data_IF_482843325554
#
_entry.id   IF_482843325554
#
_cell.length_a   1.000
_cell.length_b   1.000
_cell.length_c   1.000
_cell.angle_alpha   90.00
_cell.angle_beta   90.00
_cell.angle_gamma   90.00
#
_symmetry.space_group_name_H-M   'P 1'
#
loop_
_entity.id
_entity.type
_entity.pdbx_description
1 polymer ?
#
# COMPACT_ATOMS: atom_id res chain seq x y z
N UNK A 1 -21.80 11.04 -27.21
CA UNK A 1 -21.17 10.43 -28.07
C UNK A 1 -19.93 10.08 -27.49
N UNK A 2 -19.20 10.60 -27.21
CA UNK A 2 -18.23 10.90 -26.27
C UNK A 2 -17.40 10.02 -24.98
N UNK A 3 -19.02 10.37 -24.51
CA UNK A 3 -18.73 9.59 -23.14
C UNK A 3 -18.49 8.12 -22.96
N UNK A 4 -19.56 7.91 -23.48
CA UNK A 4 -19.88 5.60 -23.76
C UNK A 4 -18.62 5.56 -24.43
N UNK A 5 -17.62 5.60 -25.11
CA UNK A 5 -16.26 5.43 -25.35
C UNK A 5 -15.35 5.13 -24.39
N UNK A 6 -15.20 6.36 -23.19
CA UNK A 6 -14.62 6.04 -22.59
C UNK A 6 -14.67 5.37 -21.23
N UNK A 7 -16.25 5.18 -20.80
CA UNK A 7 -16.58 4.39 -19.62
C UNK A 7 -16.54 2.50 -19.87
N UNK A 8 -16.49 2.33 -21.64
CA UNK A 8 -16.71 0.75 -22.31
C UNK A 8 -15.02 0.68 -21.90
N UNK A 9 -13.73 1.82 -22.56
CA UNK A 9 -12.71 1.95 -22.33
C UNK A 9 -11.91 1.09 -20.82
N UNK A 10 -12.83 1.76 -19.69
CA UNK A 10 -12.50 1.94 -18.27
C UNK A 10 -12.85 0.33 -18.47
N UNK A 11 -14.07 0.01 -18.26
CA UNK A 11 -14.25 -1.03 -17.89
C UNK A 11 -14.03 -2.68 -18.26
N UNK A 12 -13.42 -2.49 -19.87
CA UNK A 12 -12.66 -3.57 -20.20
C UNK A 12 -10.91 -3.18 -19.60
N UNK A 13 -10.49 -1.90 -19.66
CA UNK A 13 -8.60 -2.35 -18.52
C UNK A 13 -9.40 -3.02 -17.08
N UNK A 14 -10.41 -3.01 -16.52
CA UNK A 14 -10.64 -2.90 -15.34
C UNK A 14 -10.75 -4.88 -15.50
N UNK A 15 -11.92 -5.52 -16.02
CA UNK A 15 -11.94 -6.39 -16.33
C UNK A 15 -10.35 -7.42 -16.61
N UNK A 16 -9.83 -6.63 -17.54
CA UNK A 16 -8.59 -7.40 -17.76
C UNK A 16 -7.77 -7.37 -16.81
N UNK A 17 -7.55 -6.29 -15.86
CA UNK A 17 -7.01 -6.42 -15.15
C UNK A 17 -6.95 -7.24 -13.76
N UNK A 18 -8.65 -7.64 -13.39
CA UNK A 18 -9.15 -8.64 -12.98
C UNK A 18 -8.95 -10.16 -12.91
N UNK A 19 -8.69 -10.07 -14.24
CA UNK A 19 -8.46 -11.45 -15.07
C UNK A 19 -7.35 -11.66 -14.80
N UNK A 20 -6.77 -10.87 -14.80
CA UNK A 20 -4.93 -10.93 -15.13
C UNK A 20 -4.56 -11.14 -13.10
N UNK A 21 -5.27 -10.67 -12.64
CA UNK A 21 -5.03 -10.78 -11.34
C UNK A 21 -5.64 -12.02 -10.73
N UNK A 22 -6.70 -12.52 -11.06
CA UNK A 22 -7.04 -13.97 -11.01
C UNK A 22 -6.22 -15.02 -11.98
N UNK A 23 -6.06 -15.08 -13.03
CA UNK A 23 -4.60 -15.62 -13.34
C UNK A 23 -3.53 -16.13 -12.57
N UNK A 24 -3.45 -14.79 -12.22
CA UNK A 24 -2.08 -14.76 -11.34
C UNK A 24 -2.55 -15.31 -9.95
N UNK A 25 -3.38 -15.18 -9.23
CA UNK A 25 -4.28 -16.19 -8.19
C UNK A 25 -4.12 -17.43 -7.93
N UNK A 26 -4.55 -17.91 -9.21
CA UNK A 26 -4.58 -19.14 -9.73
C UNK A 26 -3.28 -19.75 -10.31
N UNK A 27 -2.36 -19.18 -10.87
CA UNK A 27 -0.86 -19.76 -10.64
C UNK A 27 0.32 -20.27 -9.81
N UNK A 28 -0.35 -18.82 -9.02
CA UNK A 28 0.01 -19.22 -7.79
C UNK A 28 -0.27 -19.99 -6.28
N UNK A 29 -1.80 -20.78 -6.66
CA UNK A 29 -2.34 -21.00 -5.82
C UNK A 29 -2.76 -20.94 -4.71
N UNK A 30 -4.21 -20.45 -3.94
CA UNK A 30 -4.73 -19.29 -3.52
C UNK A 30 -4.42 -20.58 -2.44
N UNK A 31 -3.34 -20.14 -1.52
CA UNK A 31 -3.03 -20.47 0.06
C UNK A 31 -3.83 -19.43 0.39
N UNK A 32 -4.80 -19.18 1.36
CA UNK A 32 -5.40 -18.64 1.83
C UNK A 32 -5.04 -18.56 3.21
N UNK A 33 -4.36 -17.12 3.54
CA UNK A 33 -3.61 -17.11 4.46
C UNK A 33 -4.54 -17.03 5.83
N UNK A 34 -3.43 -17.48 6.93
CA UNK A 34 -4.02 -18.51 8.43
C UNK A 34 -4.66 -17.46 9.12
N UNK A 35 -5.59 -17.59 9.72
CA UNK A 35 -6.23 -16.89 10.19
C UNK A 35 -5.55 -15.42 11.35
N UNK A 36 -4.47 -16.69 11.79
CA UNK A 36 -3.65 -16.10 12.48
C UNK A 36 -3.01 -14.71 11.99
N UNK A 37 -2.47 -14.83 10.83
CA UNK A 37 -1.89 -13.87 10.00
C UNK A 37 -2.29 -12.47 10.10
N UNK A 38 -1.21 -11.60 11.21
CA UNK A 38 -1.33 -9.87 10.89
C UNK A 38 -1.15 -9.36 9.74
N UNK A 39 -2.16 -8.42 9.52
CA UNK A 39 -1.96 -7.88 7.92
C UNK A 39 -0.65 -7.59 7.75
N UNK A 40 -0.09 -6.68 8.29
CA UNK A 40 1.84 -6.17 8.45
C UNK A 40 2.36 -7.43 7.62
N UNK A 41 1.80 -8.45 8.01
CA UNK A 41 3.23 -9.51 7.30
C UNK A 41 2.75 -9.92 6.31
N UNK A 42 1.11 -9.74 5.69
CA UNK A 42 0.63 -10.78 4.42
C UNK A 42 1.50 -10.42 3.05
N UNK A 43 2.44 -9.71 3.19
CA UNK A 43 3.28 -9.25 2.14
C UNK A 43 4.58 -9.93 2.11
N UNK A 44 5.07 -10.54 3.12
CA UNK A 44 6.14 -11.26 3.82
C UNK A 44 5.80 -12.65 3.44
N UNK A 45 4.91 -13.24 4.03
CA UNK A 45 3.73 -14.20 3.68
C UNK A 45 4.30 -14.66 2.70
N UNK A 46 3.58 -13.97 1.25
CA UNK A 46 3.33 -13.90 0.01
C UNK A 46 4.61 -14.32 -1.07
N UNK A 47 5.78 -13.66 -0.71
CA UNK A 47 6.95 -14.30 -0.53
C UNK A 47 7.66 -14.87 -0.20
N UNK A 48 7.72 -15.23 1.17
CA UNK A 48 7.60 -16.65 1.73
C UNK A 48 7.36 -17.87 1.21
N UNK A 49 5.97 -17.96 0.46
CA UNK A 49 5.10 -19.11 0.05
C UNK A 49 6.11 -19.09 -1.36
N UNK A 50 6.71 -18.62 -1.85
CA UNK A 50 7.61 -18.77 -3.20
C UNK A 50 8.91 -18.39 -3.10
N UNK A 51 9.62 -17.80 -2.22
CA UNK A 51 11.34 -17.83 -2.01
C UNK A 51 11.51 -18.84 -1.75
N UNK A 52 10.98 -19.94 0.06
CA UNK A 52 11.19 -20.47 0.94
C UNK A 52 11.55 -22.09 -0.01
N UNK A 53 10.37 -22.38 -1.18
CA UNK A 53 10.25 -23.97 -1.78
C UNK A 53 11.68 -23.63 -2.90
N UNK A 54 11.69 -22.82 -3.07
CA UNK A 54 12.90 -22.09 -4.34
C UNK A 54 14.29 -22.21 -3.63
N UNK A 55 14.95 -21.81 -2.56
CA UNK A 55 15.67 -21.94 -1.69
C UNK A 55 15.76 -23.43 -1.35
N UNK A 56 15.01 -24.29 -1.06
CA UNK A 56 15.29 -25.64 -0.75
C UNK A 56 16.01 -26.45 -1.99
N UNK A 57 15.00 -25.77 -3.39
CA UNK A 57 15.25 -26.99 -4.69
C UNK A 57 16.94 -26.37 -5.06
N UNK A 58 16.82 -24.76 -4.80
CA UNK A 58 18.51 -24.18 -5.18
C UNK A 58 19.16 -25.42 -4.21
N UNK A 59 19.28 -25.65 -2.78
CA UNK A 59 20.11 -26.36 -2.04
C UNK A 59 20.13 -27.44 -2.43
N UNK A 60 19.04 -28.26 -3.18
CA UNK A 60 19.23 -29.46 -3.50
C UNK A 60 20.12 -29.41 -5.07
N UNK A 61 20.24 -28.47 -5.67
CA UNK A 61 21.18 -28.60 -6.97
C UNK A 61 22.11 -27.92 -6.85
N UNK A 62 22.38 -27.32 -5.48
CA UNK A 62 23.96 -27.11 -5.02
C UNK A 62 24.50 -28.61 -4.43
N UNK A 63 23.93 -29.06 -4.02
CA UNK A 63 24.37 -30.78 -3.59
C UNK A 63 24.62 -31.18 -4.38
N UNK A 64 24.07 -31.41 -5.53
CA UNK A 64 24.48 -32.55 -6.78
C UNK A 64 25.95 -31.67 -7.55
N UNK A 65 26.11 -30.36 -7.87
CA UNK A 65 27.33 -29.78 -8.10
C UNK A 65 28.62 -29.91 -7.01
N UNK A 66 28.23 -29.75 -5.83
CA UNK A 66 29.50 -30.72 -4.64
C UNK A 66 29.77 -31.93 -4.84
N UNK A 67 28.79 -33.04 -5.30
CA UNK A 67 29.03 -34.29 -5.15
C UNK A 67 29.65 -34.74 -6.57
N UNK A 68 29.40 -33.98 -7.63
CA UNK A 68 29.97 -33.75 -8.78
C UNK A 68 31.56 -33.45 -8.98
N UNK A 69 31.47 -32.24 -7.70
CA UNK A 69 33.31 -31.81 -7.41
C UNK A 69 34.00 -32.59 -6.63
N UNK A 70 33.34 -33.59 -6.07
CA UNK A 70 33.66 -34.24 -4.74
C UNK A 70 33.62 -33.53 -3.04
N UNK A 71 33.39 -32.87 -3.47
CA UNK A 71 32.88 -31.98 -2.58
C UNK A 71 32.13 -32.45 -0.98
N UNK A 72 32.09 -33.66 -0.17
CA UNK A 72 31.19 -34.15 0.31
C UNK A 72 30.99 -33.73 1.46
N UNK A 73 31.94 -32.65 2.22
CA UNK A 73 31.60 -31.56 3.27
C UNK A 73 30.66 -31.47 2.69
N UNK A 74 30.35 -30.42 2.11
CA UNK A 74 29.22 -29.47 1.35
C UNK A 74 27.83 -29.70 0.87
N UNK A 75 28.20 -31.23 0.41
CA UNK A 75 26.84 -31.84 0.00
C UNK A 75 25.79 -31.84 0.78
N UNK A 76 26.28 -33.02 2.52
CA UNK A 76 25.40 -32.95 3.29
C UNK A 76 25.37 -31.57 4.19
N UNK A 77 25.83 -30.37 3.94
CA UNK A 77 25.49 -29.09 4.44
C UNK A 77 24.17 -28.75 3.49
N UNK A 78 24.32 -28.80 2.22
CA UNK A 78 23.66 -28.64 1.57
C UNK A 78 22.27 -28.93 1.46
N UNK A 79 22.17 -30.21 1.45
CA UNK A 79 20.63 -31.34 1.64
C UNK A 79 20.23 -30.78 3.04
N UNK A 80 21.22 -30.37 4.26
CA UNK A 80 20.66 -29.72 5.43
C UNK A 80 20.01 -28.51 5.47
N UNK A 81 20.57 -27.91 4.77
CA UNK A 81 19.85 -26.46 4.28
C UNK A 81 18.89 -26.52 3.61
N UNK A 82 18.59 -27.39 2.08
CA UNK A 82 17.35 -27.77 1.25
C UNK A 82 16.16 -27.85 2.84
N UNK A 83 16.50 -29.20 3.68
CA UNK A 83 16.00 -29.12 4.87
C UNK A 83 15.27 -28.22 5.63
N UNK A 84 16.04 -27.26 6.15
CA UNK A 84 16.09 -25.97 6.69
C UNK A 84 14.88 -25.00 5.96
N UNK A 85 15.13 -24.92 4.63
CA UNK A 85 14.36 -23.90 4.15
C UNK A 85 12.97 -24.86 3.41
N UNK A 86 12.86 -25.67 3.65
CA UNK A 86 11.84 -26.95 3.74
C UNK A 86 10.95 -26.76 4.81
N UNK A 87 11.49 -26.85 5.64
CA UNK A 87 10.45 -26.36 7.32
C UNK A 87 10.50 -25.11 7.19
N UNK A 88 11.25 -24.15 6.73
CA UNK A 88 10.71 -22.74 6.47
C UNK A 88 9.33 -22.23 5.91
N UNK A 89 9.10 -23.23 4.52
CA UNK A 89 8.15 -23.21 3.59
C UNK A 89 6.77 -23.37 5.11
N UNK A 90 6.98 -24.52 5.97
CA UNK A 90 5.81 -24.95 6.36
C UNK A 90 5.58 -24.26 7.59
N UNK A 91 6.43 -23.78 8.44
CA UNK A 91 6.16 -22.65 9.15
C UNK A 91 5.57 -21.40 8.78
N UNK A 92 6.05 -20.91 7.27
CA UNK A 92 5.28 -20.09 6.89
C UNK A 92 4.42 -20.08 6.32
N UNK A 93 3.83 -21.64 6.10
CA UNK A 93 2.44 -21.71 5.44
C UNK A 93 1.22 -21.87 6.36
N UNK A 94 1.86 -22.34 7.93
CA UNK A 94 0.90 -22.06 9.02
C UNK A 94 1.07 -20.70 9.51
N UNK A 95 1.54 -19.58 9.04
CA UNK A 95 1.55 -17.94 9.30
C UNK A 95 2.86 -17.58 10.38
N UNK A 96 3.39 -18.60 11.01
CA UNK A 96 4.49 -18.35 11.85
C UNK A 96 5.86 -17.32 11.34
N UNK A 97 5.62 -16.17 10.19
CA UNK A 97 6.39 -15.42 9.78
C UNK A 97 7.79 -15.55 9.98
N UNK A 98 8.31 -14.70 11.76
CA UNK A 98 9.60 -14.78 11.88
C UNK A 98 10.13 -15.60 12.01
N UNK A 99 9.15 -17.10 12.50
CA UNK A 99 10.32 -18.08 12.76
C UNK A 99 10.83 -18.86 11.33
N UNK A 100 9.93 -18.80 10.50
CA UNK A 100 10.24 -19.03 8.95
C UNK A 100 11.56 -18.19 8.75
N UNK A 101 11.11 -16.63 8.81
CA UNK A 101 12.28 -16.13 8.16
C UNK A 101 13.28 -16.26 9.01
N UNK A 102 13.20 -16.12 10.29
CA UNK A 102 14.74 -16.54 10.99
C UNK A 102 15.25 -17.57 10.37
N UNK A 103 14.90 -18.85 10.60
CA UNK A 103 15.19 -20.17 10.53
C UNK A 103 16.03 -20.20 9.05
N UNK A 104 15.40 -19.31 8.43
CA UNK A 104 16.08 -20.07 7.16
C UNK A 104 16.98 -18.52 6.70
N UNK A 105 16.75 -17.26 7.52
CA UNK A 105 17.82 -16.44 7.30
C UNK A 105 19.10 -16.98 8.16
N UNK A 106 18.86 -17.89 8.77
CA UNK A 106 20.31 -18.40 10.05
C UNK A 106 21.02 -19.41 9.28
N UNK A 107 19.87 -20.27 8.55
CA UNK A 107 20.42 -21.35 7.33
C UNK A 107 21.23 -20.76 6.86
N UNK A 108 20.50 -19.82 6.11
CA UNK A 108 21.44 -18.74 4.56
C UNK A 108 22.83 -18.27 5.06
N UNK A 109 22.91 -17.63 5.86
CA UNK A 109 24.14 -17.28 6.92
C UNK A 109 24.95 -18.35 7.42
N UNK A 110 24.79 -19.62 8.24
CA UNK A 110 25.72 -20.49 8.71
C UNK A 110 26.20 -21.11 7.19
N UNK A 111 25.17 -21.32 5.64
CA UNK A 111 25.62 -22.24 4.99
C UNK A 111 26.99 -21.31 4.14
N UNK A 112 26.56 -20.14 4.17
CA UNK A 112 27.64 -19.20 3.19
C UNK A 112 29.00 -18.95 4.33
N UNK A 113 29.07 -19.30 5.34
CA UNK A 113 30.01 -19.06 5.95
C UNK A 113 30.96 -19.88 6.10
N UNK A 114 30.34 -21.34 6.25
CA UNK A 114 30.68 -22.64 5.86
C UNK A 114 31.37 -22.79 4.74
N UNK A 115 31.06 -22.63 3.65
CA UNK A 115 31.20 -22.96 2.20
C UNK A 115 31.97 -21.83 2.43
N UNK A 116 31.99 -20.87 2.34
CA UNK A 116 33.18 -20.02 2.03
C UNK A 116 34.33 -20.43 2.72
N UNK A 117 34.33 -21.12 4.02
CA UNK A 117 35.26 -21.60 4.58
C UNK A 117 36.12 -22.54 4.00
N UNK A 118 35.08 -23.30 3.40
CA UNK A 118 35.79 -25.07 2.73
C UNK A 118 36.15 -24.08 1.55
N UNK A 119 35.51 -23.55 0.49
CA UNK A 119 35.88 -23.31 -0.80
C UNK A 119 36.52 -21.96 -0.96
N UNK A 120 37.24 -21.52 -0.13
CA UNK A 120 38.18 -20.28 -0.06
C UNK A 120 37.70 -19.00 -0.59
N UNK A 121 38.81 -18.40 -0.69
CA UNK A 121 37.86 -16.32 -0.96
C UNK A 121 37.83 -16.23 -2.20
N UNK A 122 38.88 -17.08 -3.31
CA UNK A 122 38.14 -17.22 -4.52
C UNK A 122 37.11 -17.02 -5.24
N UNK A 123 36.20 -18.09 -4.22
CA UNK A 123 35.29 -19.06 -4.89
C UNK A 123 33.87 -17.57 -5.13
N UNK A 124 33.84 -16.72 -4.04
CA UNK A 124 32.97 -15.57 -3.96
C UNK A 124 31.74 -15.69 -3.85
N UNK A 125 31.50 -16.89 -2.99
CA UNK A 125 30.66 -17.49 -2.25
C UNK A 125 29.93 -16.57 -1.17
N UNK A 126 30.89 -15.99 -0.61
CA UNK A 126 30.91 -15.15 0.32
C UNK A 126 30.05 -13.86 0.23
N UNK A 127 30.36 -13.22 -1.02
CA UNK A 127 29.45 -12.49 -1.93
C UNK A 127 27.94 -12.57 -1.41
N UNK A 128 27.02 -13.60 -1.54
CA UNK A 128 25.57 -13.85 -1.04
C UNK A 128 25.20 -13.15 0.09
N UNK A 129 26.07 -12.87 1.07
CA UNK A 129 25.71 -12.31 2.52
C UNK A 129 25.21 -10.98 1.98
N UNK A 130 25.66 -10.44 0.89
CA UNK A 130 24.83 -8.69 0.50
C UNK A 130 23.64 -9.14 0.22
N UNK A 131 22.82 -10.70 0.11
CA UNK A 131 21.24 -10.85 0.12
C UNK A 131 20.82 -10.74 1.49
N UNK A 132 21.75 -11.04 2.07
CA UNK A 132 20.92 -10.98 4.21
C UNK A 132 20.89 -9.48 4.45
N UNK A 133 21.08 -8.30 4.27
CA UNK A 133 20.63 -7.11 4.70
C UNK A 133 19.00 -6.35 3.85
N UNK A 134 19.26 -6.71 2.51
CA UNK A 134 18.12 -6.52 2.13
C UNK A 134 16.85 -7.14 2.04
N UNK A 135 17.04 -8.35 2.15
CA UNK A 135 15.65 -9.88 2.87
C UNK A 135 15.27 -9.42 4.00
N UNK A 136 16.36 -8.65 4.81
CA UNK A 136 15.44 -7.85 6.42
C UNK A 136 14.83 -6.86 6.03
N UNK A 137 14.86 -6.40 5.16
CA UNK A 137 13.98 -4.89 4.98
C UNK A 137 12.89 -5.38 4.63
N UNK A 138 12.39 -6.48 3.94
CA UNK A 138 10.72 -7.43 3.68
C UNK A 138 10.34 -7.09 5.55
N UNK A 139 10.77 -7.28 6.17
CA UNK A 139 10.20 -7.37 7.37
C UNK A 139 9.60 -6.21 8.46
N UNK A 140 8.41 -6.09 8.24
CA UNK A 140 7.52 -5.11 8.93
C UNK A 140 7.88 -4.63 10.86
N UNK A 141 8.97 -4.70 10.88
CA UNK A 141 9.30 -4.75 12.07
C UNK A 141 10.28 -3.17 12.19
N UNK A 142 10.44 -2.62 13.51
CA UNK A 142 11.80 -1.26 14.04
C UNK A 142 12.55 -1.16 13.42
N UNK A 143 13.10 -0.17 13.16
CA UNK A 143 14.13 0.18 12.14
C UNK A 143 15.02 -0.58 13.04
N UNK A 144 15.59 0.06 13.85
CA UNK A 144 16.53 -1.06 14.78
C UNK A 144 16.93 -1.94 14.34
N UNK A 145 16.20 -2.95 14.41
CA UNK A 145 16.10 -4.09 14.39
C UNK A 145 16.62 -4.23 13.27
N UNK A 146 16.19 -3.96 12.43
CA UNK A 146 16.89 -3.99 10.79
C UNK A 146 17.95 -3.91 10.45
N UNK A 147 18.33 -2.61 10.74
CA UNK A 147 19.79 -2.04 11.06
C UNK A 147 21.04 -2.56 12.00
N UNK A 148 20.43 -3.68 12.82
CA UNK A 148 21.61 -3.80 13.46
C UNK A 148 21.24 -5.37 12.94
N UNK A 149 20.78 -6.28 12.02
CA UNK A 149 20.78 -7.23 11.66
C UNK A 149 22.04 -7.28 10.30
N UNK A 150 21.08 -6.30 9.92
CA UNK A 150 22.13 -5.28 8.15
C UNK A 150 23.83 -5.15 8.87
N UNK A 151 23.96 -4.79 9.82
CA UNK A 151 25.08 -4.68 10.63
C UNK A 151 26.19 -6.03 10.63
N UNK A 152 24.90 -6.74 11.74
CA UNK A 152 25.63 -7.98 11.96
C UNK A 152 26.18 -9.07 10.90
N UNK A 153 25.43 -8.97 9.35
CA UNK A 153 26.01 -9.41 8.05
C UNK A 153 27.31 -8.68 7.65
N UNK A 154 26.84 -7.23 7.72
CA UNK A 154 28.82 -6.85 7.18
C UNK A 154 29.63 -7.21 7.95
N UNK A 155 29.35 -7.38 9.60
CA UNK A 155 30.52 -7.71 10.36
C UNK A 155 30.90 -9.26 10.13
N UNK A 156 30.31 -10.19 10.22
CA UNK A 156 30.05 -11.46 9.46
C UNK A 156 31.60 -11.43 7.88
N UNK A 157 30.99 -10.77 7.08
CA UNK A 157 31.68 -10.15 6.00
C UNK A 157 33.10 -10.19 5.86
N UNK A 158 32.88 -9.29 6.84
CA UNK A 158 34.62 -8.31 7.26
C UNK A 158 35.10 -9.55 8.20
N UNK A 159 34.91 -10.17 8.99
CA UNK A 159 35.45 -11.35 9.87
C UNK A 159 35.94 -12.40 8.91
N UNK A 160 35.10 -12.78 7.69
CA UNK A 160 35.37 -13.39 6.83
C UNK A 160 36.53 -12.92 5.75
N UNK A 161 36.40 -11.99 5.59
CA UNK A 161 37.53 -11.46 4.45
C UNK A 161 38.95 -11.37 5.49
N UNK A 162 39.15 -11.17 6.89
CA UNK A 162 39.85 -11.18 7.51
C UNK A 162 40.57 -12.30 7.83
N UNK A 163 39.74 -13.81 8.06
CA UNK A 163 40.43 -15.06 8.23
C UNK A 163 40.38 -15.76 6.83
N UNK A 164 39.87 -15.33 5.54
CA UNK A 164 40.25 -15.90 4.36
C UNK A 164 40.99 -15.63 3.27
N UNK A 165 41.09 -14.50 3.21
CA UNK A 165 41.71 -13.28 2.10
C UNK A 165 43.10 -14.17 2.23
N UNK A 166 44.19 -14.48 2.58
CA UNK A 166 45.13 -15.34 2.79
C UNK A 166 45.45 -16.72 3.01
N UNK A 167 44.44 -17.01 2.91
CA UNK A 167 44.10 -18.72 3.62
C UNK A 167 45.07 -19.45 1.95
N UNK A 168 45.73 -20.41 2.25
CA UNK A 168 46.16 -21.40 1.51
C UNK A 168 44.77 -21.88 0.43
N UNK A 169 44.81 -21.69 -0.82
CA UNK A 169 43.59 -22.70 -1.53
C UNK A 169 44.04 -23.93 -1.59
N UNK A 170 43.05 -24.81 -1.69
CA UNK A 170 42.93 -26.04 -1.75
C UNK A 170 43.48 -26.27 -3.23
N UNK A 171 44.89 -27.12 -3.14
CA UNK A 171 44.91 -27.04 -4.87
C UNK A 171 44.02 -28.35 -5.73
N UNK A 172 43.09 -29.31 -5.23
CA UNK A 172 42.54 -30.32 -5.65
C UNK A 172 41.25 -29.61 -6.24
N UNK A 173 40.53 -28.28 -5.96
CA UNK A 173 39.46 -27.66 -6.72
C UNK A 173 40.47 -26.94 -8.00
N UNK A 174 39.44 -27.00 -9.19
CA UNK A 174 39.81 -26.16 -10.16
C UNK A 174 39.80 -25.05 -10.38
N UNK A 175 40.66 -24.19 -10.81
CA UNK A 175 40.40 -22.88 -10.54
C UNK A 175 39.75 -22.17 -11.71
N UNK A 176 38.94 -22.60 -12.83
CA UNK A 176 38.10 -22.80 -13.14
C UNK A 176 36.67 -22.80 -12.60
N UNK A 177 36.78 -23.96 -11.92
CA UNK A 177 35.32 -23.92 -11.50
C UNK A 177 35.27 -22.80 -10.39
N UNK A 178 35.97 -22.58 -9.55
CA UNK A 178 36.08 -21.72 -8.31
C UNK A 178 35.66 -20.07 -9.37
N UNK A 179 36.61 -19.55 -10.51
CA UNK A 179 36.40 -18.80 -11.28
C UNK A 179 35.08 -18.34 -11.32
N UNK A 180 34.57 -19.65 -12.37
CA UNK A 180 32.68 -19.53 -12.74
C UNK A 180 32.23 -19.43 -11.20
N UNK A 181 32.12 -19.78 -10.41
CA UNK A 181 31.40 -20.15 -9.24
C UNK A 181 31.19 -18.50 -8.54
N UNK A 182 32.41 -17.60 -8.39
CA UNK A 182 32.50 -16.01 -8.10
C UNK A 182 31.65 -15.24 -9.19
N UNK A 183 31.56 -15.50 -10.48
CA UNK A 183 31.20 -14.60 -11.43
C UNK A 183 29.56 -14.87 -11.39
N UNK A 184 29.03 -16.40 -10.85
CA UNK A 184 27.48 -16.91 -10.67
C UNK A 184 27.59 -15.84 -9.05
N UNK A 185 28.28 -16.03 -8.40
CA UNK A 185 27.98 -15.22 -7.13
C UNK A 185 27.74 -14.27 -6.85
N UNK A 186 28.39 -13.23 -7.89
CA UNK A 186 28.52 -11.60 -8.26
C UNK A 186 27.10 -11.61 -8.94
N UNK A 187 27.05 -12.59 -9.86
CA UNK A 187 25.84 -11.88 -10.79
C UNK A 187 23.98 -12.35 -10.04
N UNK A 188 23.99 -13.34 -9.41
CA UNK A 188 23.15 -13.71 -8.34
C UNK A 188 22.98 -12.72 -7.37
N UNK A 189 23.97 -12.17 -6.61
CA UNK A 189 23.94 -10.60 -5.58
C UNK A 189 23.51 -9.15 -6.84
N UNK A 190 24.03 -8.82 -7.79
CA UNK A 190 23.34 -7.89 -8.27
C UNK A 190 21.94 -8.08 -8.68
N UNK A 191 21.69 -9.34 -9.41
CA UNK A 191 20.22 -9.81 -10.10
C UNK A 191 19.66 -9.33 -8.74
N UNK A 192 19.57 -10.25 -7.52
CA UNK A 192 18.97 -9.82 -6.61
C UNK A 192 18.78 -8.49 -6.04
N UNK A 193 19.60 -8.01 -5.44
CA UNK A 193 20.09 -6.38 -5.30
C UNK A 193 18.94 -5.36 -6.90
N UNK A 194 19.15 -5.82 -7.96
CA UNK A 194 17.97 -4.68 -8.83
C UNK A 194 16.66 -5.46 -8.89
N UNK A 195 16.73 -6.97 -8.31
CA UNK A 195 14.86 -7.38 -8.16
C UNK A 195 14.31 -6.64 -7.04
N UNK A 196 15.24 -6.92 -6.38
CA UNK A 196 14.33 -6.05 -4.27
C UNK A 196 14.52 -4.78 -4.76
N UNK A 197 14.86 -3.86 -5.27
CA UNK A 197 15.41 -2.39 -5.77
C UNK A 197 14.12 -2.10 -6.35
N UNK A 198 13.67 -2.93 -7.42
CA UNK A 198 12.58 -2.56 -8.56
C UNK A 198 11.52 -2.80 -7.41
N UNK A 199 11.19 -4.34 -7.04
CA UNK A 199 10.07 -4.27 -6.03
C UNK A 199 9.98 -3.29 -5.14
N UNK A 200 11.06 -2.85 -4.30
CA UNK A 200 10.54 -1.72 -2.85
C UNK A 200 10.11 -0.36 -3.93
N UNK A 201 10.85 0.04 -5.21
CA UNK A 201 10.40 1.05 -5.67
C UNK A 201 8.77 0.99 -6.67
N UNK A 202 8.40 -0.51 -7.08
CA UNK A 202 7.08 -0.57 -7.23
C UNK A 202 5.66 -0.17 -6.05
N UNK A 203 6.51 -0.94 -5.10
CA UNK A 203 5.59 -0.59 -3.70
C UNK A 203 5.97 0.92 -3.36
N UNK A 204 6.40 1.27 -3.13
CA UNK A 204 6.84 2.97 -2.86
C UNK A 204 5.36 3.83 -4.06
N UNK A 205 5.87 2.92 -4.84
CA UNK A 205 5.31 4.16 -6.00
C UNK A 205 3.48 3.76 -6.08
N UNK A 206 3.10 2.74 -5.75
CA UNK A 206 1.58 2.01 -5.58
C UNK A 206 0.89 2.73 -4.22
N UNK A 207 1.96 3.02 -3.11
CA UNK A 207 1.60 3.22 -1.88
C UNK A 207 1.46 4.92 -2.26
N UNK A 208 2.30 6.10 -2.92
CA UNK A 208 2.25 7.51 -3.08
C UNK A 208 0.97 7.58 -3.72
N UNK A 209 0.81 6.56 -4.80
CA UNK A 209 -0.94 6.71 -5.40
C UNK A 209 -1.99 6.64 -5.09
N UNK A 210 -2.12 5.65 -4.19
CA UNK A 210 -2.68 5.32 -3.16
C UNK A 210 -3.05 6.57 -1.92
N UNK A 211 -2.42 6.86 -1.53
CA UNK A 211 -2.02 8.00 -0.90
C UNK A 211 -2.28 9.38 -1.41
N UNK A 212 -2.39 9.74 -2.38
CA UNK A 212 -2.85 10.80 -3.22
C UNK A 212 -3.88 10.58 -3.88
N UNK A 213 -4.65 9.23 -3.95
CA UNK A 213 -5.65 9.11 -4.39
C UNK A 213 -6.83 9.25 -2.88
N UNK A 214 -6.19 9.17 -1.61
CA UNK A 214 -7.45 8.89 -0.37
C UNK A 214 -7.27 10.65 -0.11
N UNK A 215 -6.35 11.37 -0.12
CA UNK A 215 -6.14 12.68 0.11
C UNK A 215 -7.05 13.54 -1.12
N UNK A 216 -7.22 13.14 -2.27
CA UNK A 216 -8.19 13.72 -3.14
C UNK A 216 -9.58 13.43 -3.08
N UNK A 217 -9.54 12.39 -2.81
CA UNK A 217 -11.21 11.98 -2.02
C UNK A 217 -11.79 12.55 -0.79
N UNK A 218 -10.53 12.56 0.13
CA UNK A 218 -10.90 13.39 1.50
C UNK A 218 -10.88 14.93 1.03
N UNK A 219 -10.06 15.72 -0.14
CA UNK A 219 -10.72 16.99 -0.14
C UNK A 219 -12.00 17.14 -1.29
N UNK A 220 -12.49 16.00 -1.84
CA UNK A 220 -13.60 16.08 -3.00
C UNK A 220 -14.63 16.19 -1.70
N UNK A 221 -14.62 15.46 -1.03
CA UNK A 221 -15.61 14.82 0.44
C UNK A 221 -16.23 16.09 1.08
N UNK A 222 -15.10 17.09 1.05
CA UNK A 222 -14.82 18.02 2.12
C UNK A 222 -15.49 19.39 1.58
N UNK A 223 -15.00 19.31 0.03
CA UNK A 223 -15.70 20.17 -0.23
C UNK A 223 -17.59 20.19 -0.65
N UNK A 224 -17.99 19.29 -0.95
CA UNK A 224 -19.07 18.67 -0.82
C UNK A 224 -19.89 18.93 0.04
N UNK A 225 -19.49 19.05 1.63
CA UNK A 225 -20.19 19.33 2.96
C UNK A 225 -20.09 20.88 2.83
N UNK A 226 -19.00 21.32 2.92
CA UNK A 226 -18.46 22.94 3.07
C UNK A 226 -18.42 23.70 1.65
N UNK A 227 -19.11 25.31 1.97
CA UNK A 227 -18.53 25.91 1.05
C UNK A 227 -16.80 25.88 0.73
N UNK A 228 -16.44 26.47 -0.16
CA UNK A 228 -15.23 25.76 -0.69
C UNK A 228 -14.05 26.88 0.10
N UNK A 229 -14.59 28.20 0.55
CA UNK A 229 -13.90 29.27 1.50
C UNK A 229 -13.29 28.65 2.56
N UNK A 230 -14.60 27.84 3.27
CA UNK A 230 -14.10 27.35 4.50
C UNK A 230 -13.48 26.59 4.65
N UNK A 231 -14.04 25.54 3.55
CA UNK A 231 -12.99 23.86 3.16
C UNK A 231 -11.36 24.44 3.34
N UNK A 232 -11.40 25.35 2.44
CA UNK A 232 -9.48 25.85 2.58
C UNK A 232 -8.78 26.38 3.61
N UNK A 233 -9.96 27.23 4.80
CA UNK A 233 -9.38 27.90 5.95
C UNK A 233 -9.03 25.94 6.82
N UNK A 234 -10.04 25.72 7.02
CA UNK A 234 -9.90 24.35 7.60
C UNK A 234 -8.78 23.13 7.13
N UNK A 235 -8.47 23.48 6.18
CA UNK A 235 -7.24 22.74 5.75
C UNK A 235 -6.23 23.34 5.61
N UNK A 236 -6.25 24.69 6.78
CA UNK A 236 -4.95 25.41 6.70
C UNK A 236 -4.65 25.46 8.45
N UNK A 237 -5.61 24.58 8.81
CA UNK A 237 -5.89 24.02 10.24
C UNK A 237 -6.03 25.48 11.04
N UNK A 238 -7.02 26.17 10.23
CA UNK A 238 -8.01 27.01 11.14
C UNK A 238 -9.12 25.94 11.92
N UNK A 239 -9.28 26.00 13.46
CA UNK A 239 -10.24 25.33 13.61
C UNK A 239 -11.35 26.18 14.35
N UNK A 240 -11.38 27.44 14.52
CA UNK A 240 -12.56 28.19 14.93
C UNK A 240 -12.91 29.40 13.76
N UNK A 241 -13.83 28.86 12.96
CA UNK A 241 -13.87 30.05 12.04
C UNK A 241 -15.57 30.52 12.21
N UNK A 242 -15.69 31.80 12.69
CA UNK A 242 -16.48 32.59 13.41
C UNK A 242 -16.62 34.07 12.09
N UNK A 243 -16.77 33.99 11.10
CA UNK A 243 -17.03 35.12 10.40
C UNK A 243 -18.18 36.29 10.89
N UNK A 244 -17.84 37.71 11.14
CA UNK A 244 -18.70 39.05 11.48
C UNK A 244 -18.85 39.39 10.43
N UNK A 245 -20.38 39.48 10.21
CA UNK A 245 -20.95 40.63 9.24
C UNK A 245 -21.63 41.11 9.74
N UNK A 246 -21.08 42.72 9.29
CA UNK A 246 -21.80 44.31 9.57
C UNK A 246 -22.96 44.27 9.19
N UNK A 247 -24.41 43.56 7.79
CA UNK A 247 -25.46 43.88 7.81
C UNK A 247 -25.72 42.41 7.02
N UNK A 248 -26.64 42.01 7.40
CA UNK A 248 -27.37 40.50 6.48
C UNK A 248 -28.74 40.81 6.47
N UNK A 249 -29.34 40.08 5.70
CA UNK A 249 -30.73 40.10 6.12
C UNK A 249 -31.18 38.28 6.06
N UNK A 250 -31.77 38.02 6.97
CA UNK A 250 -32.18 36.05 6.78
C UNK A 250 -33.83 35.94 6.45
N UNK A 251 -34.17 35.10 5.80
CA UNK A 251 -35.61 34.95 6.15
C UNK A 251 -35.61 33.11 6.26
N UNK A 252 -36.77 33.18 7.30
CA UNK A 252 -37.29 31.93 7.56
C UNK A 252 -38.85 31.85 6.58
N UNK A 253 -38.72 30.37 5.93
CA UNK A 253 -40.02 30.26 5.76
C UNK A 253 -40.66 28.94 6.10
N UNK A 254 -41.35 28.12 6.45
CA UNK A 254 -42.53 27.18 6.80
C UNK A 254 -43.52 26.89 6.17
N UNK A 255 -44.05 25.81 5.84
CA UNK A 255 -45.22 25.14 5.19
C UNK A 255 -46.30 25.04 6.09
N UNK A 256 -47.44 25.95 6.34
CA UNK A 256 -48.50 26.17 7.25
C UNK A 256 -49.23 24.51 7.07
N UNK A 257 -49.21 24.14 8.08
CA UNK A 257 -50.05 22.80 8.37
C UNK A 257 -49.07 21.69 7.84
N UNK A 258 -47.67 21.58 7.91
CA UNK A 258 -47.14 20.17 7.36
C UNK A 258 -47.14 19.13 8.23
N UNK A 259 -47.67 19.26 9.72
CA UNK A 259 -47.34 18.11 10.27
C UNK A 259 -48.55 17.08 9.84
N UNK A 260 -49.83 17.89 9.69
CA UNK A 260 -51.17 16.75 9.86
C UNK A 260 -50.67 16.63 8.30
N UNK A 261 -50.35 17.05 6.99
CA UNK A 261 -50.16 16.77 5.95
C UNK A 261 -49.43 15.62 5.66
N UNK A 262 -47.82 15.36 6.35
CA UNK A 262 -47.04 14.62 6.58
C UNK A 262 -47.70 13.20 6.83
N UNK A 263 -48.34 13.62 7.90
CA UNK A 263 -49.04 11.94 8.81
C UNK A 263 -50.07 11.54 7.51
N UNK A 264 -50.47 11.76 6.67
CA UNK A 264 -51.39 11.45 5.58
C UNK A 264 -50.43 10.95 4.23
N UNK A 265 -49.39 11.47 4.55
CA UNK A 265 -48.92 11.00 2.73
C UNK A 265 -47.96 10.13 3.35
N UNK A 266 -47.33 9.30 2.08
CA UNK A 266 -46.25 8.15 2.11
C UNK A 266 -44.92 8.96 2.12
N UNK A 267 -43.70 8.50 3.10
CA UNK A 267 -42.66 8.78 2.71
C UNK A 267 -42.06 9.58 0.94
N UNK A 268 -42.35 8.42 -0.03
CA UNK A 268 -41.64 9.18 -1.41
C UNK A 268 -42.51 10.15 -1.95
N UNK A 269 -43.68 10.81 -1.45
CA UNK A 269 -44.79 11.93 -2.27
C UNK A 269 -44.53 12.50 -1.61
N UNK A 270 -44.18 12.01 -0.27
CA UNK A 270 -44.02 13.66 0.78
C UNK A 270 -42.37 14.31 0.69
N UNK A 271 -41.44 13.56 0.47
CA UNK A 271 -39.75 14.00 0.21
C UNK A 271 -39.89 14.48 -1.61
N UNK A 272 -40.98 13.99 -2.49
CA UNK A 272 -41.48 14.39 -3.51
C UNK A 272 -42.12 15.82 -3.98
N UNK A 273 -42.82 15.99 -2.77
CA UNK A 273 -43.46 17.15 -2.51
C UNK A 273 -42.10 18.69 -2.38
N UNK A 274 -41.63 18.11 -1.30
CA UNK A 274 -40.93 19.11 -0.88
C UNK A 274 -39.50 19.47 -1.60
N UNK A 275 -39.02 18.42 -2.24
CA UNK A 275 -38.23 18.23 -3.45
C UNK A 275 -38.66 19.47 -4.32
N UNK A 276 -40.10 19.56 -4.29
CA UNK A 276 -40.52 20.21 -6.09
C UNK A 276 -40.40 21.62 -5.39
N UNK A 277 -40.91 22.07 -4.19
CA UNK A 277 -41.00 23.25 -3.32
C UNK A 277 -39.51 23.62 -3.44
N UNK A 278 -38.66 22.81 -3.04
CA UNK A 278 -37.33 23.80 -2.46
C UNK A 278 -36.75 23.59 -3.77
N UNK A 279 -36.31 23.05 -4.94
CA UNK A 279 -35.81 23.03 -5.97
C UNK A 279 -36.39 24.74 -7.04
N UNK A 280 -37.79 24.74 -6.79
CA UNK A 280 -38.02 26.38 -7.54
C UNK A 280 -37.85 27.19 -6.49
N UNK A 281 -37.55 27.40 -5.24
CA UNK A 281 -37.03 27.96 -4.36
C UNK A 281 -35.64 28.39 -4.58
N UNK A 282 -34.37 27.18 -4.66
CA UNK A 282 -33.38 27.08 -5.27
C UNK A 282 -33.15 27.76 -6.37
N UNK A 283 -33.89 27.84 -7.27
CA UNK A 283 -34.07 28.30 -8.67
C UNK A 283 -34.43 29.87 -8.19
N UNK A 284 -34.85 30.24 -7.82
CA UNK A 284 -35.37 31.89 -7.35
C UNK A 284 -34.40 32.34 -6.30
N UNK A 285 -33.21 31.39 -5.68
CA UNK A 285 -32.70 32.17 -4.50
C UNK A 285 -31.39 32.10 -5.52
N UNK A 286 -31.16 31.30 -6.76
CA UNK A 286 -30.01 31.66 -7.57
C UNK A 286 -30.25 33.00 -8.85
N UNK A 287 -31.10 33.59 -8.79
CA UNK A 287 -31.89 34.11 -9.88
C UNK A 287 -31.86 35.91 -8.83
N UNK A 288 -31.76 35.78 -7.39
CA UNK A 288 -32.02 36.98 -6.70
C UNK A 288 -30.61 37.05 -6.07
N UNK A 289 -29.82 36.28 -6.27
CA UNK A 289 -28.25 36.16 -5.51
C UNK A 289 -28.08 36.37 -4.30
N UNK A 290 -28.54 35.10 -3.82
CA UNK A 290 -28.76 35.03 -2.36
C UNK A 290 -28.18 33.65 -2.00
N UNK A 291 -27.82 33.28 -0.63
CA UNK A 291 -27.14 31.99 -0.27
C UNK A 291 -28.44 31.47 0.61
N UNK A 292 -28.54 30.01 -0.26
CA UNK A 292 -28.97 29.05 0.92
C UNK A 292 -28.38 28.68 1.44
N UNK A 293 -29.25 28.86 3.04
CA UNK A 293 -28.20 27.95 4.72
C UNK A 293 -28.73 26.58 4.29
N UNK A 294 -29.95 26.19 5.00
CA UNK A 294 -30.10 25.18 5.01
C UNK A 294 -31.70 24.84 5.03
N UNK A 295 -32.19 23.39 4.68
CA UNK A 295 -33.51 22.99 5.29
C UNK A 295 -33.23 22.73 6.19
N UNK A 296 -34.64 22.21 7.43
CA UNK A 296 -34.88 21.71 8.42
C UNK A 296 -36.43 21.05 8.24
N UNK A 297 -36.49 20.22 8.36
CA UNK A 297 -37.94 19.73 7.66
C UNK A 297 -38.60 20.47 6.68
N UNK A 298 -39.74 20.74 6.69
CA UNK A 298 -40.50 22.06 6.36
C UNK A 298 -40.01 23.52 6.06
N UNK A 299 -39.43 23.98 6.84
CA UNK A 299 -38.28 24.81 6.69
C UNK A 299 -37.42 25.05 5.73
N UNK A 300 -37.53 26.41 5.54
CA UNK A 300 -35.90 27.16 4.49
C UNK A 300 -35.41 28.06 4.60
N UNK A 301 -34.28 27.98 4.96
CA UNK A 301 -33.88 29.25 5.27
C UNK A 301 -32.51 29.98 4.51
N UNK A 302 -32.82 30.95 3.71
CA UNK A 302 -31.98 31.82 3.04
C UNK A 302 -31.29 32.87 3.67
N UNK A 303 -30.07 33.70 3.33
CA UNK A 303 -29.72 34.96 3.66
C UNK A 303 -29.04 35.22 2.42
N UNK A 304 -29.22 37.07 2.68
CA UNK A 304 -28.54 37.79 1.85
C UNK A 304 -27.28 38.95 2.30
N UNK A 305 -26.83 39.35 1.67
CA UNK A 305 -24.78 39.76 2.26
C UNK A 305 -24.07 38.51 3.11
N UNK A 306 -24.22 37.41 2.59
CA UNK A 306 -23.51 36.49 3.68
C UNK A 306 -23.47 35.25 2.71
N UNK A 307 -21.80 34.80 1.88
CA UNK A 307 -21.11 34.68 2.59
C UNK A 307 -20.10 36.32 1.62
N UNK A 308 -20.62 37.21 0.67
CA UNK A 308 -20.07 38.31 0.02
C UNK A 308 -21.79 39.03 0.62
N UNK A 309 -20.88 40.17 1.47
CA UNK A 309 -21.47 41.43 1.34
C UNK A 309 -22.11 42.38 0.77
N UNK A 310 -23.72 42.53 0.63
CA UNK A 310 -24.21 43.70 -0.31
C UNK A 310 -24.71 44.71 0.25
N UNK A 311 -25.26 45.81 -0.15
CA UNK A 311 -25.64 46.90 0.07
C UNK A 311 -27.22 46.64 -0.13
N UNK A 312 -27.82 46.33 -1.11
CA UNK A 312 -28.99 45.85 -1.13
C UNK A 312 -29.39 44.60 -0.60
N UNK A 313 -28.95 43.82 0.95
CA UNK A 313 -29.26 42.71 1.04
C UNK A 313 -30.32 42.75 1.52
N UNK A 314 -31.67 43.67 2.27
CA UNK A 314 -32.67 43.48 2.38
C UNK A 314 -34.12 43.73 1.60
N UNK A 315 -33.28 44.55 0.68
CA UNK A 315 -34.52 44.56 -0.83
C UNK A 315 -34.23 43.47 -1.58
N UNK A 316 -33.36 42.97 -1.59
CA UNK A 316 -32.96 41.70 -2.43
C UNK A 316 -33.92 40.09 -1.57
N UNK A 317 -33.79 40.44 -0.64
CA UNK A 317 -34.48 39.26 0.32
C UNK A 317 -36.03 39.75 0.28
N UNK A 318 -36.63 40.71 0.05
CA UNK A 318 -37.79 41.41 0.13
C UNK A 318 -38.33 41.08 -1.24
N UNK A 319 -37.90 41.36 -1.96
CA UNK A 319 -38.11 41.09 -3.84
C UNK A 319 -37.91 39.60 -3.82
N UNK A 320 -36.88 38.63 -3.45
CA UNK A 320 -37.46 37.42 -3.30
C UNK A 320 -38.50 36.55 -2.28
N UNK A 321 -38.53 37.30 -0.99
CA UNK A 321 -40.08 36.63 -0.49
C UNK A 321 -41.00 37.21 -1.14
N UNK A 322 -41.20 38.40 -1.92
CA UNK A 322 -42.02 38.21 -3.10
C UNK A 322 -42.81 36.86 -3.98
N UNK A 323 -41.82 37.10 -4.56
CA UNK A 323 -41.46 35.98 -6.00
C UNK A 323 -41.54 34.42 -5.51
N UNK A 324 -41.76 34.00 -4.00
CA UNK A 324 -42.32 33.03 -3.49
C UNK A 324 -43.82 32.55 -3.07
N UNK A 325 -43.95 33.73 -3.19
CA UNK A 325 -45.54 34.14 -2.65
C UNK A 325 -46.66 33.38 -4.33
#
# INVERSE_FOLDING_TARGET
>A
MISEGAAVDAAAREGSSRESADRIRTLLGTVTPPARLVPEDRRVYGVGLAVYPLGALAYVGWSAVYAVLAITSLVGMSLLAAVVWATATALNRRGSILAAFALAWTGFILHTLVASAVLGWDSGIHQLLFLSPASVFLLSRRRMFKISLATASGLAYLGLYVALRDAPRDPSLPAQALAIAHVIAVAVAFSFLALFSGYTGDVATKLEASLARAHQRADDLLRNILPGQIADRLQQGERTIADGYGSASVLFSDIVGFTPLSSNMTPERLVGMLNEVFTRMDDLVGAHGLEKIKTTGDAYIVAAGIPSPRQDHAEAMASFALDVL
#
